data_IF_849225520368
#
_entry.id   IF_849225520368
#
_cell.length_a   1.000
_cell.length_b   1.000
_cell.length_c   1.000
_cell.angle_alpha   90.00
_cell.angle_beta   90.00
_cell.angle_gamma   90.00
#
_symmetry.space_group_name_H-M   'P 1'
#
loop_
_entity.id
_entity.type
_entity.pdbx_description
1 polymer ?
#
# COMPACT_ATOMS: atom_id res chain seq x y z
N UNK A 1 -25.61 -80.03 -34.78
CA UNK A 1 -27.18 -80.68 -35.00
C UNK A 1 -28.08 -79.09 -34.35
N UNK A 2 -29.05 -78.45 -35.55
CA UNK A 2 -30.69 -78.35 -35.06
C UNK A 2 -30.53 -77.91 -34.03
N UNK A 3 -31.84 -77.00 -33.47
CA UNK A 3 -32.98 -76.37 -34.33
C UNK A 3 -33.26 -75.15 -33.96
N UNK A 4 -33.88 -73.81 -34.81
CA UNK A 4 -34.86 -73.22 -34.90
C UNK A 4 -35.85 -73.24 -33.74
N UNK A 5 -36.33 -72.26 -33.27
CA UNK A 5 -36.83 -70.68 -33.76
C UNK A 5 -37.85 -70.42 -32.45
N UNK A 6 -38.12 -68.55 -32.29
CA UNK A 6 -39.67 -68.24 -32.33
C UNK A 6 -40.33 -68.17 -30.94
N UNK A 7 -40.67 -66.66 -30.12
CA UNK A 7 -40.90 -65.41 -31.37
C UNK A 7 -42.00 -65.05 -29.93
N UNK A 8 -42.21 -63.33 -30.25
CA UNK A 8 -42.94 -62.67 -29.79
C UNK A 8 -43.01 -62.00 -28.20
N UNK A 9 -42.59 -60.54 -28.20
CA UNK A 9 -43.21 -59.31 -27.96
C UNK A 9 -43.23 -58.89 -26.37
N UNK A 10 -43.43 -58.04 -26.07
CA UNK A 10 -43.65 -56.72 -26.29
C UNK A 10 -43.57 -55.41 -25.81
N UNK A 11 -43.81 -54.76 -26.20
CA UNK A 11 -43.96 -52.74 -25.60
C UNK A 11 -43.28 -52.41 -24.84
N UNK A 12 -43.49 -50.95 -24.66
CA UNK A 12 -43.55 -49.69 -23.59
C UNK A 12 -41.70 -49.02 -24.19
N UNK A 13 -41.50 -47.90 -23.95
CA UNK A 13 -42.24 -46.76 -23.72
C UNK A 13 -41.44 -45.84 -23.31
N UNK A 14 -40.70 -44.77 -24.01
CA UNK A 14 -40.68 -43.34 -23.28
C UNK A 14 -40.33 -42.42 -24.53
N UNK A 15 -40.92 -41.79 -24.99
CA UNK A 15 -40.03 -40.28 -25.89
C UNK A 15 -39.37 -39.78 -24.72
N UNK A 16 -38.47 -39.62 -24.92
CA UNK A 16 -37.61 -38.09 -24.60
C UNK A 16 -37.61 -37.19 -25.86
N UNK A 17 -38.00 -35.84 -24.70
CA UNK A 17 -38.63 -34.53 -25.55
C UNK A 17 -37.26 -34.16 -25.55
N UNK A 18 -36.41 -33.77 -26.67
CA UNK A 18 -34.98 -33.01 -27.25
C UNK A 18 -35.37 -31.54 -27.53
N UNK A 19 -35.05 -30.92 -26.42
CA UNK A 19 -35.03 -29.19 -26.24
C UNK A 19 -33.69 -28.82 -27.00
N UNK A 20 -33.27 -28.34 -27.97
CA UNK A 20 -32.31 -27.94 -28.58
C UNK A 20 -31.89 -26.57 -27.77
N UNK A 21 -30.46 -26.72 -26.66
CA UNK A 21 -30.21 -25.81 -26.16
C UNK A 21 -29.32 -24.73 -27.29
N UNK A 22 -29.95 -23.75 -27.29
CA UNK A 22 -29.36 -22.48 -28.40
C UNK A 22 -27.90 -21.91 -27.26
N UNK A 23 -26.79 -21.82 -27.74
CA UNK A 23 -25.34 -21.15 -27.08
C UNK A 23 -25.54 -19.94 -27.52
N UNK A 24 -25.90 -18.97 -26.09
CA UNK A 24 -25.84 -17.70 -26.21
C UNK A 24 -24.48 -16.95 -26.51
N UNK A 25 -23.62 -17.01 -27.56
CA UNK A 25 -22.24 -16.19 -27.40
C UNK A 25 -22.53 -14.80 -26.95
N UNK A 26 -21.82 -15.05 -25.49
CA UNK A 26 -21.68 -13.24 -24.76
C UNK A 26 -20.34 -13.04 -25.03
N UNK A 27 -20.05 -12.12 -25.99
CA UNK A 27 -19.26 -10.83 -26.42
C UNK A 27 -18.85 -10.21 -24.88
N UNK A 28 -18.07 -11.15 -24.22
CA UNK A 28 -17.33 -10.01 -23.65
C UNK A 28 -16.15 -8.83 -24.10
N UNK A 29 -17.20 -7.54 -23.33
CA UNK A 29 -16.27 -6.65 -23.66
C UNK A 29 -15.10 -6.26 -22.80
N UNK A 30 -14.16 -6.73 -23.39
CA UNK A 30 -12.83 -6.75 -22.83
C UNK A 30 -13.04 -5.10 -22.56
N UNK A 31 -13.29 -4.36 -20.82
CA UNK A 31 -13.14 -3.31 -20.39
C UNK A 31 -11.41 -3.06 -20.30
N UNK A 32 -11.46 -2.26 -21.60
CA UNK A 32 -9.64 -1.73 -21.58
C UNK A 32 -9.42 -0.64 -20.26
N UNK A 33 -8.74 -1.12 -19.50
CA UNK A 33 -8.52 -0.60 -18.14
C UNK A 33 -7.81 0.63 -18.67
N UNK A 34 -8.06 1.73 -18.84
CA UNK A 34 -7.09 2.65 -19.26
C UNK A 34 -5.97 2.62 -18.33
N UNK A 35 -4.79 2.39 -19.25
CA UNK A 35 -3.58 2.33 -18.43
C UNK A 35 -3.50 3.88 -18.05
N UNK A 36 -3.47 3.90 -16.02
CA UNK A 36 -3.13 5.33 -15.85
C UNK A 36 -2.14 5.79 -16.04
N UNK A 37 -1.84 7.06 -16.83
CA UNK A 37 -0.22 7.70 -16.80
C UNK A 37 0.39 7.87 -15.69
N UNK A 38 1.85 7.22 -16.09
CA UNK A 38 2.00 6.90 -14.92
C UNK A 38 3.75 7.69 -14.98
N UNK A 39 4.35 8.04 -14.28
CA UNK A 39 5.93 8.46 -13.88
C UNK A 39 7.01 8.16 -12.88
N UNK A 40 8.28 8.45 -13.63
CA UNK A 40 9.64 7.68 -13.05
C UNK A 40 10.02 8.69 -11.80
N UNK A 41 9.92 8.02 -10.16
CA UNK A 41 10.47 8.28 -9.75
C UNK A 41 11.88 8.01 -8.87
N UNK A 42 13.29 8.46 -8.93
CA UNK A 42 14.00 8.25 -8.55
C UNK A 42 14.56 8.67 -7.33
N UNK A 43 14.86 7.56 -6.45
CA UNK A 43 15.79 8.21 -4.96
C UNK A 43 16.58 7.16 -4.53
N UNK A 44 18.24 7.72 -4.39
CA UNK A 44 19.19 6.98 -3.67
C UNK A 44 19.31 5.23 -4.76
N UNK A 45 19.49 5.47 -5.58
CA UNK A 45 19.09 4.02 -6.90
C UNK A 45 17.94 3.15 -6.89
N UNK A 46 17.20 3.76 -5.65
CA UNK A 46 15.37 2.98 -6.39
C UNK A 46 15.03 3.71 -6.87
N UNK A 47 14.10 3.25 -8.67
CA UNK A 47 12.92 3.96 -8.90
C UNK A 47 11.78 3.00 -8.89
N UNK A 48 10.89 4.48 -8.55
CA UNK A 48 9.64 3.95 -8.68
C UNK A 48 8.49 3.90 -9.74
N UNK A 49 7.81 3.42 -10.36
CA UNK A 49 6.88 3.87 -11.29
C UNK A 49 5.27 4.25 -10.63
N UNK A 50 5.50 5.83 -10.46
CA UNK A 50 4.30 5.93 -9.77
C UNK A 50 2.99 6.86 -10.27
N UNK A 51 2.03 6.73 -10.47
CA UNK A 51 0.77 7.55 -11.28
C UNK A 51 1.53 8.70 -11.33
N UNK A 52 1.16 9.65 -12.58
CA UNK A 52 1.09 10.84 -13.15
C UNK A 52 0.47 11.88 -12.19
N UNK A 53 -0.44 11.39 -12.23
CA UNK A 53 -1.31 12.24 -10.71
C UNK A 53 -0.93 12.16 -9.16
N UNK A 54 0.36 11.66 -9.01
CA UNK A 54 1.16 12.52 -8.00
C UNK A 54 2.06 13.08 -7.77
N UNK A 55 1.69 14.26 -7.11
CA UNK A 55 3.09 15.03 -6.84
C UNK A 55 4.46 14.92 -5.99
N UNK A 56 5.34 15.51 -6.97
CA UNK A 56 6.44 14.89 -6.17
C UNK A 56 7.52 16.21 -5.81
N UNK A 57 7.01 16.20 -4.46
CA UNK A 57 7.89 17.54 -3.96
C UNK A 57 9.58 17.11 -2.95
N UNK A 58 10.92 17.71 -4.23
CA UNK A 58 12.03 17.16 -3.47
C UNK A 58 12.64 17.93 -2.48
N UNK A 59 13.27 17.90 -1.27
CA UNK A 59 13.95 18.57 -0.25
C UNK A 59 15.44 18.16 0.42
N UNK A 60 16.06 18.62 -0.81
CA UNK A 60 17.40 17.88 -0.04
C UNK A 60 17.36 16.49 -0.44
N UNK A 61 17.86 15.66 1.01
CA UNK A 61 17.81 14.18 0.90
C UNK A 61 16.27 13.56 1.68
N UNK A 62 15.48 14.43 1.55
CA UNK A 62 13.93 14.02 1.10
C UNK A 62 12.87 14.06 0.36
N UNK A 63 12.27 13.39 -0.30
CA UNK A 63 10.96 13.36 -0.57
C UNK A 63 9.65 13.47 -0.32
N UNK A 64 8.64 13.93 -0.15
CA UNK A 64 7.33 14.13 -0.37
C UNK A 64 6.54 13.73 -1.53
N UNK A 65 5.65 12.49 -1.51
CA UNK A 65 4.94 12.07 -2.43
C UNK A 65 3.62 12.73 -2.48
N UNK A 66 2.93 13.38 -2.78
CA UNK A 66 1.54 14.00 -2.38
C UNK A 66 0.74 12.67 -3.75
N UNK A 67 -0.40 11.90 -2.76
CA UNK A 67 -1.54 11.12 -3.57
C UNK A 67 -2.55 11.23 -3.12
N UNK A 68 -3.25 12.68 -2.38
CA UNK A 68 -4.30 13.35 -2.85
C UNK A 68 -4.39 15.06 -2.20
N UNK A 69 -5.51 15.08 -1.17
CA UNK A 69 -5.63 16.83 -0.90
C UNK A 69 -4.32 16.88 0.58
N UNK A 70 -3.57 18.27 -0.08
CA UNK A 70 -2.67 18.58 0.39
C UNK A 70 -2.60 20.21 0.23
N UNK A 71 -2.68 21.11 1.59
CA UNK A 71 -2.98 22.24 0.96
C UNK A 71 -1.44 23.11 0.81
N UNK A 72 -0.47 22.71 1.18
CA UNK A 72 0.90 23.04 0.92
C UNK A 72 1.99 22.10 0.61
N UNK A 73 2.44 22.31 -0.28
CA UNK A 73 3.58 21.36 -0.88
C UNK A 73 4.95 20.85 -0.27
N UNK A 74 5.21 22.32 0.23
CA UNK A 74 6.58 22.51 1.59
C UNK A 74 6.13 21.91 3.08
N UNK A 75 5.00 21.49 3.16
CA UNK A 75 4.60 21.31 4.56
C UNK A 75 5.34 20.05 5.10
N UNK A 76 5.57 20.21 6.29
CA UNK A 76 6.41 19.18 7.34
C UNK A 76 5.87 18.18 7.54
N UNK A 77 6.65 17.17 7.46
CA UNK A 77 5.75 15.56 7.96
C UNK A 77 4.65 15.75 8.99
N UNK A 78 4.00 14.50 8.53
CA UNK A 78 2.52 14.66 9.38
C UNK A 78 1.76 15.66 9.18
N UNK A 79 2.00 16.70 8.12
CA UNK A 79 0.76 17.93 8.03
C UNK A 79 -0.88 17.33 8.04
N UNK A 80 -1.17 18.32 9.14
CA UNK A 80 -2.62 17.63 9.17
C UNK A 80 -3.10 17.66 7.75
N UNK A 81 -3.94 16.84 7.33
CA UNK A 81 -4.92 16.39 5.38
C UNK A 81 -3.62 17.14 4.99
N UNK A 82 -2.51 16.36 4.85
CA UNK A 82 -1.92 16.22 3.88
C UNK A 82 -1.78 14.53 3.31
N UNK A 83 -1.90 14.10 2.21
CA UNK A 83 -2.37 12.80 2.14
C UNK A 83 -0.78 11.81 1.14
N UNK A 84 0.05 11.89 1.75
CA UNK A 84 1.41 11.79 1.55
C UNK A 84 1.92 10.66 2.41
N UNK A 85 2.88 10.40 1.83
CA UNK A 85 4.22 9.70 1.75
C UNK A 85 5.59 9.92 1.57
N UNK A 86 6.01 9.66 2.55
CA UNK A 86 7.87 10.13 2.29
C UNK A 86 8.73 9.02 1.62
N UNK A 87 9.62 9.46 1.26
CA UNK A 87 10.95 8.85 1.42
C UNK A 87 12.59 9.88 2.00
N UNK A 88 12.88 8.88 3.02
CA UNK A 88 13.91 9.95 3.64
C UNK A 88 15.55 9.36 3.50
N UNK A 89 16.11 10.17 3.61
CA UNK A 89 17.47 9.81 3.10
C UNK A 89 18.39 9.33 4.41
N UNK A 90 19.59 9.10 4.79
CA UNK A 90 20.67 9.42 5.48
C UNK A 90 20.58 10.46 6.35
N UNK A 91 20.29 12.01 6.01
CA UNK A 91 20.31 13.15 6.47
C UNK A 91 19.06 12.86 7.78
N UNK A 92 17.59 12.83 7.14
CA UNK A 92 16.69 12.74 8.08
C UNK A 92 16.68 10.80 8.82
N UNK A 93 17.38 10.11 8.53
CA UNK A 93 17.74 9.02 9.31
C UNK A 93 18.55 8.96 10.35
N UNK A 94 19.38 10.01 10.39
CA UNK A 94 20.43 10.08 11.72
C UNK A 94 19.66 10.65 12.64
N UNK A 95 18.47 11.47 12.19
CA UNK A 95 17.26 12.18 13.43
C UNK A 95 16.00 11.96 13.33
N UNK A 96 15.72 10.41 13.35
CA UNK A 96 14.39 9.89 12.85
C UNK A 96 13.65 9.88 13.88
N UNK A 97 13.91 9.23 15.17
CA UNK A 97 13.67 8.94 16.14
C UNK A 97 13.30 10.31 17.22
N UNK A 98 12.37 9.24 18.34
CA UNK A 98 12.38 11.02 19.19
C UNK A 98 13.57 11.00 20.28
N UNK A 99 13.36 12.81 20.55
CA UNK A 99 14.97 13.01 20.73
C UNK A 99 15.47 13.19 19.51
N UNK A 100 15.50 13.22 18.62
CA UNK A 100 16.40 13.46 17.16
C UNK A 100 17.49 12.36 17.21
N UNK A 101 16.90 11.09 17.78
CA UNK A 101 18.07 10.26 17.95
C UNK A 101 17.94 9.21 16.08
N UNK A 102 18.98 8.36 16.12
CA UNK A 102 19.14 7.52 14.50
C UNK A 102 18.11 6.49 14.58
N UNK A 103 17.56 6.70 13.64
CA UNK A 103 16.26 6.09 13.26
C UNK A 103 16.81 4.29 13.28
N UNK A 104 15.97 3.57 13.84
CA UNK A 104 16.14 1.76 13.65
C UNK A 104 15.15 1.59 13.12
N UNK A 105 14.80 0.33 13.26
CA UNK A 105 13.43 -1.11 12.90
C UNK A 105 13.08 -1.10 14.03
N UNK A 106 13.27 -0.87 14.90
CA UNK A 106 13.35 -1.46 16.58
C UNK A 106 11.66 -0.10 17.14
N UNK A 107 11.73 0.90 16.89
CA UNK A 107 11.43 2.13 17.39
C UNK A 107 10.54 2.46 16.18
N UNK A 108 9.34 3.43 15.82
CA UNK A 108 9.03 4.36 14.91
C UNK A 108 9.55 5.45 14.73
N UNK A 109 9.90 5.72 13.44
CA UNK A 109 9.87 7.19 12.73
C UNK A 109 8.98 8.19 13.59
N UNK A 110 9.94 9.01 14.39
CA UNK A 110 8.89 9.93 15.37
C UNK A 110 10.13 11.58 15.24
N UNK A 111 10.55 11.84 14.45
CA UNK A 111 11.89 12.52 14.70
C UNK A 111 11.10 14.31 15.35
N UNK A 112 10.90 14.01 16.69
CA UNK A 112 10.14 15.45 17.60
C UNK A 112 10.99 15.01 19.10
N UNK A 113 10.81 15.99 19.33
CA UNK A 113 10.81 16.30 21.52
C UNK A 113 9.72 16.43 22.43
N UNK A 114 8.59 16.23 21.22
CA UNK A 114 7.61 16.25 22.30
C UNK A 114 5.98 15.85 21.11
N UNK A 115 4.90 16.14 21.44
CA UNK A 115 3.69 15.29 20.90
C UNK A 115 3.95 16.52 19.59
N UNK A 116 3.70 15.59 18.64
CA UNK A 116 3.46 15.68 17.39
C UNK A 116 1.73 16.03 16.27
N UNK A 117 1.34 16.22 15.87
CA UNK A 117 0.10 16.86 15.53
C UNK A 117 -0.05 15.69 15.11
N UNK A 118 -1.58 15.76 14.97
CA UNK A 118 -2.27 14.63 14.45
C UNK A 118 -2.58 14.22 12.81
N UNK A 119 -2.12 13.63 12.23
CA UNK A 119 -1.78 13.76 10.67
C UNK A 119 -3.50 14.04 10.15
N UNK A 120 -4.76 13.54 10.81
CA UNK A 120 -5.86 13.95 10.20
C UNK A 120 -6.66 15.30 10.90
N UNK A 121 -6.20 15.91 12.03
CA UNK A 121 -6.63 16.83 13.09
C UNK A 121 -5.51 17.54 13.30
N UNK A 122 -5.26 18.56 12.72
CA UNK A 122 -3.68 19.68 13.51
C UNK A 122 -4.32 20.37 15.26
N UNK A 123 -5.40 19.73 15.40
CA UNK A 123 -6.08 20.26 17.12
C UNK A 123 -5.44 19.11 17.61
N UNK A 124 -5.62 18.05 17.57
CA UNK A 124 -5.03 16.93 18.69
C UNK A 124 -3.31 16.05 17.93
N UNK A 125 -2.96 16.02 19.18
CA UNK A 125 -1.94 14.86 18.98
C UNK A 125 -1.58 13.54 18.61
N UNK A 126 -0.62 13.08 17.87
CA UNK A 126 -0.63 11.64 17.84
C UNK A 126 0.48 10.94 18.69
N UNK A 127 -0.12 9.51 19.03
CA UNK A 127 0.31 8.92 19.86
C UNK A 127 1.07 7.58 19.56
N UNK A 128 2.17 7.19 19.04
CA UNK A 128 2.65 5.99 18.29
C UNK A 128 2.85 4.86 19.37
N UNK A 129 2.19 3.40 19.30
CA UNK A 129 2.41 2.65 20.35
C UNK A 129 2.99 1.17 19.41
N UNK A 130 2.54 -0.17 19.61
CA UNK A 130 3.75 -1.14 19.64
C UNK A 130 3.70 -0.94 18.04
N UNK A 131 4.28 -1.65 17.64
CA UNK A 131 4.36 -2.44 16.03
C UNK A 131 3.20 -3.95 15.86
N UNK A 132 2.26 -3.25 15.40
CA UNK A 132 1.13 -4.72 14.85
C UNK A 132 1.91 -5.74 13.78
N UNK A 133 2.87 -4.97 12.86
CA UNK A 133 3.47 -6.14 11.83
C UNK A 133 5.11 -5.85 12.08
N UNK A 134 5.39 -6.80 12.36
CA UNK A 134 6.67 -6.83 12.13
C UNK A 134 7.50 -7.68 10.86
N UNK A 135 8.39 -7.17 9.87
CA UNK A 135 8.89 -8.67 8.90
C UNK A 135 10.00 -7.81 7.51
N UNK A 136 10.04 -8.98 6.79
CA UNK A 136 10.95 -8.69 5.97
C UNK A 136 9.67 -8.15 4.55
N UNK A 137 9.17 -7.05 3.45
CA UNK A 137 8.80 -6.83 2.66
C UNK A 137 9.63 -6.42 1.72
N UNK A 138 9.30 -6.77 0.50
CA UNK A 138 10.10 -6.69 -0.81
C UNK A 138 9.72 -5.53 -1.61
N UNK A 139 10.89 -4.70 -2.12
CA UNK A 139 10.99 -3.41 -2.82
C UNK A 139 11.93 -3.55 -4.02
N UNK A 140 11.50 -4.09 -5.29
CA UNK A 140 12.23 -4.20 -5.85
C UNK A 140 12.76 -5.72 -6.38
N UNK A 141 13.10 -6.07 -7.36
CA UNK A 141 14.04 -7.55 -7.23
C UNK A 141 15.37 -7.62 -6.32
N UNK A 142 15.41 -8.57 -5.87
CA UNK A 142 16.94 -8.40 -4.77
C UNK A 142 16.65 -7.21 -3.70
N UNK A 143 16.08 -6.90 -2.91
CA UNK A 143 16.16 -6.09 -2.45
C UNK A 143 14.65 -6.08 -1.29
N UNK A 144 15.28 -5.84 -0.26
CA UNK A 144 14.35 -5.88 0.92
C UNK A 144 14.15 -5.25 1.98
N UNK A 145 13.03 -4.69 2.34
CA UNK A 145 13.46 -3.46 3.73
C UNK A 145 12.86 -4.22 5.03
N UNK A 146 12.95 -4.11 5.85
CA UNK A 146 12.70 -4.12 7.00
C UNK A 146 11.43 -3.79 7.38
N UNK A 147 10.15 -3.84 6.86
CA UNK A 147 8.87 -3.61 7.34
C UNK A 147 8.56 -3.56 8.86
N UNK A 148 7.82 -2.19 9.00
CA UNK A 148 6.92 -2.14 10.37
C UNK A 148 5.88 -1.44 10.81
N UNK A 149 4.91 -2.17 11.12
CA UNK A 149 3.25 -0.83 11.16
C UNK A 149 3.21 -0.47 12.46
N UNK A 150 3.07 0.94 12.83
CA UNK A 150 2.84 0.84 14.15
C UNK A 150 1.44 1.32 13.89
N UNK A 151 0.44 1.00 15.43
CA UNK A 151 -0.50 1.26 15.79
C UNK A 151 -0.69 2.88 16.09
N UNK A 152 -1.08 3.86 15.29
CA UNK A 152 -0.98 5.02 15.90
C UNK A 152 -2.28 5.73 16.68
N UNK A 153 -2.25 6.28 17.32
CA UNK A 153 -4.01 7.08 17.50
C UNK A 153 -3.51 8.43 17.53
N UNK A 154 -4.79 9.48 17.58
CA UNK A 154 -5.27 10.57 17.42
C UNK A 154 -5.60 11.05 18.89
N UNK A 155 -5.30 11.66 19.48
CA UNK A 155 -5.52 12.22 21.40
C UNK A 155 -5.59 13.40 21.01
N UNK A 156 -7.05 14.18 22.08
CA UNK A 156 -7.24 15.17 22.58
C UNK A 156 -6.10 15.70 23.25
N UNK A 157 -5.63 16.99 22.58
CA UNK A 157 -4.40 17.33 24.49
C UNK A 157 -4.98 17.64 25.19
N UNK A 158 -6.08 17.96 25.51
CA UNK A 158 -7.04 18.57 27.12
C UNK A 158 -6.77 17.37 27.84
N UNK A 159 -7.27 16.31 27.54
CA UNK A 159 -7.72 14.95 28.29
C UNK A 159 -7.30 13.24 27.92
N UNK A 160 -6.46 13.16 26.64
CA UNK A 160 -6.04 12.54 25.58
C UNK A 160 -6.85 11.26 25.64
N UNK A 161 -8.14 11.81 25.29
CA UNK A 161 -9.54 11.06 24.85
C UNK A 161 -9.52 10.55 23.43
N UNK A 162 -9.01 9.26 22.42
CA UNK A 162 -8.89 8.62 21.38
C UNK A 162 -9.97 9.22 20.05
N UNK A 163 -9.48 10.03 19.40
CA UNK A 163 -10.33 10.41 18.61
C UNK A 163 -10.36 10.17 16.86
N UNK A 164 -9.12 9.12 16.55
CA UNK A 164 -8.56 7.90 15.42
C UNK A 164 -7.99 7.11 15.69
N UNK A 165 -7.34 6.79 14.88
CA UNK A 165 -6.72 5.77 14.72
C UNK A 165 -6.20 5.47 13.12
N UNK A 166 -4.86 5.13 12.45
CA UNK A 166 -3.98 5.26 11.96
C UNK A 166 -3.29 4.32 12.39
N UNK A 167 -2.23 3.56 10.81
CA UNK A 167 -1.10 2.62 11.26
C UNK A 167 -0.04 2.96 10.46
N UNK A 168 1.04 3.40 10.98
CA UNK A 168 2.47 4.60 10.17
C UNK A 168 3.36 2.66 9.91
N UNK A 169 3.01 3.21 8.55
CA UNK A 169 3.76 1.58 7.73
C UNK A 169 5.02 2.46 7.46
N UNK A 170 6.01 1.68 7.25
CA UNK A 170 7.77 2.24 7.11
C UNK A 170 8.28 0.79 6.66
N UNK A 171 9.01 0.82 5.83
CA UNK A 171 10.02 0.23 5.07
C UNK A 171 11.21 0.91 4.83
N UNK A 172 12.48 0.03 5.73
CA UNK A 172 13.78 0.64 5.93
C UNK A 172 14.73 0.15 4.88
N UNK A 173 15.04 0.15 4.19
CA UNK A 173 16.59 0.05 3.46
C UNK A 173 17.90 -0.03 4.21
N UNK A 174 18.35 -0.55 5.11
CA UNK A 174 19.82 -0.21 5.50
C UNK A 174 20.88 -0.18 4.76
N UNK A 175 20.84 -0.66 3.84
CA UNK A 175 22.22 -1.05 2.88
C UNK A 175 22.16 0.40 1.97
N UNK A 176 20.71 0.84 1.50
CA UNK A 176 20.78 2.11 0.09
C UNK A 176 19.94 3.70 1.24
N UNK A 177 20.50 2.95 2.27
CA UNK A 177 19.85 3.91 3.38
C UNK A 177 18.91 5.21 2.96
N UNK A 178 17.50 4.00 2.92
CA UNK A 178 16.48 4.77 2.42
C UNK A 178 15.33 4.11 3.53
N UNK A 179 14.30 5.26 3.98
CA UNK A 179 13.32 5.18 4.77
C UNK A 179 11.90 5.43 4.35
N UNK A 180 10.82 4.72 3.75
CA UNK A 180 9.80 5.02 3.45
C UNK A 180 8.87 5.00 4.54
N UNK A 181 7.84 6.27 5.17
CA UNK A 181 7.25 6.02 5.76
C UNK A 181 5.61 6.69 5.30
N UNK A 182 4.98 6.20 5.87
CA UNK A 182 3.11 6.20 5.36
C UNK A 182 2.20 6.22 6.36
N UNK A 183 1.63 7.22 6.90
CA UNK A 183 0.16 7.26 7.86
C UNK A 183 -0.62 7.29 7.44
N UNK A 184 -0.81 7.58 5.96
CA UNK A 184 -2.26 7.55 5.35
C UNK A 184 -2.96 6.37 4.46
N UNK A 185 -2.28 5.52 4.67
CA UNK A 185 -2.67 3.81 3.87
C UNK A 185 -2.32 4.01 2.80
N UNK A 186 -1.72 5.04 1.93
CA UNK A 186 -1.67 5.19 0.33
C UNK A 186 -1.93 3.97 -0.49
N UNK A 187 -3.27 3.75 -1.28
CA UNK A 187 -3.37 2.91 -2.10
C UNK A 187 -2.39 2.98 -2.94
N UNK A 188 -1.86 1.28 -3.28
CA UNK A 188 -1.16 0.82 -4.21
C UNK A 188 0.07 0.72 -4.16
N UNK A 189 1.03 2.14 -2.80
CA UNK A 189 2.48 2.19 -2.39
C UNK A 189 2.99 1.07 -2.25
N UNK A 190 2.78 0.17 -1.81
CA UNK A 190 3.25 -1.55 -1.19
C UNK A 190 3.20 -1.71 -2.34
N UNK A 191 2.68 -1.82 -3.50
CA UNK A 191 2.31 -3.09 -4.66
C UNK A 191 3.51 -1.89 -5.34
N UNK A 192 3.59 -0.59 -5.71
CA UNK A 192 4.61 0.60 -6.10
C UNK A 192 5.90 -0.29 -5.38
N UNK A 193 6.59 0.16 -4.46
CA UNK A 193 7.58 -0.24 -3.84
C UNK A 193 8.19 -1.91 -4.17
N UNK A 194 6.75 -3.11 -4.24
CA UNK A 194 7.28 -4.56 -4.63
C UNK A 194 7.47 -4.54 -6.09
N UNK A 195 7.41 -3.51 -6.93
CA UNK A 195 8.01 -3.53 -8.26
C UNK A 195 8.39 -2.65 -8.47
N UNK A 196 9.54 -1.79 -7.80
CA UNK A 196 11.01 -0.71 -7.77
C UNK A 196 11.48 -1.74 -8.71
N UNK A 197 12.52 -0.33 -9.37
CA UNK A 197 14.00 -1.37 -9.97
C UNK A 197 14.79 -0.48 -9.70
N UNK A 198 16.03 -0.74 -9.67
CA UNK A 198 17.23 -0.74 -9.14
C UNK A 198 18.54 -0.55 -10.20
N UNK A 199 19.46 0.38 -10.08
CA UNK A 199 20.08 1.52 -10.65
C UNK A 199 21.37 1.44 -10.18
#
# INVERSE_FOLDING_TARGET
MRKTAYALAALAGAAMLVTPMTASASTSSASTSSASATQTLSFRGMNLTIPSSWEVYRDGDRVKVITGACGKLSAGYFTPKCDAFWLFGPKVIKYGHEGFSAYTPERPFYPASDVQRCPFNGKHGQVLGKATVAGLRQVGPGHKAHYRSWFGRCVKYSNGEQTATFDQREWFLPKSRILVVDVWNTPGLAGTLKRATWS
#
